data_IF_981509911302
#
_entry.id   IF_981509911302
#
_cell.length_a   1.000
_cell.length_b   1.000
_cell.length_c   1.000
_cell.angle_alpha   90.00
_cell.angle_beta   90.00
_cell.angle_gamma   90.00
#
_symmetry.space_group_name_H-M   'P 1'
#
loop_
_entity.id
_entity.type
_entity.pdbx_description
1 polymer ?
#
# COMPACT_ATOMS: atom_id res chain seq x y z
N UNK A 1 5.00 -26.24 28.48
CA UNK A 1 5.24 -25.15 27.56
C UNK A 1 3.97 -24.80 27.03
N UNK A 2 3.78 -24.05 27.54
CA UNK A 2 2.33 -23.47 27.26
C UNK A 2 2.91 -22.59 26.48
N UNK A 3 2.05 -23.38 25.21
CA UNK A 3 2.01 -22.35 23.81
C UNK A 3 0.93 -21.05 24.33
N UNK A 4 1.52 -19.51 23.97
CA UNK A 4 0.33 -18.69 24.55
C UNK A 4 -0.53 -18.67 23.36
N UNK A 5 -1.92 -18.54 23.64
CA UNK A 5 -2.87 -18.02 22.70
C UNK A 5 -2.18 -17.03 22.06
N UNK A 6 -2.35 -17.49 20.31
CA UNK A 6 -2.49 -16.19 18.95
C UNK A 6 -3.12 -15.50 19.17
N UNK A 7 -3.31 -14.62 20.31
CA UNK A 7 -3.99 -13.25 20.48
C UNK A 7 -3.97 -12.36 19.13
N UNK A 8 -5.29 -12.52 18.32
CA UNK A 8 -4.83 -11.95 16.87
C UNK A 8 -5.15 -10.52 17.08
N UNK A 9 -4.04 -9.65 17.39
CA UNK A 9 -3.43 -8.32 17.55
C UNK A 9 -3.42 -8.26 16.01
N UNK A 10 -3.47 -6.94 15.40
CA UNK A 10 -3.00 -6.69 14.39
C UNK A 10 -1.21 -6.64 14.02
N UNK A 11 -0.85 -7.54 13.65
CA UNK A 11 0.90 -7.66 13.58
C UNK A 11 1.01 -6.50 12.51
N UNK A 12 1.95 -5.33 12.93
CA UNK A 12 2.23 -4.24 12.13
C UNK A 12 3.30 -4.32 11.81
N UNK A 13 4.61 -4.04 10.97
CA UNK A 13 5.87 -3.93 10.63
C UNK A 13 6.15 -3.26 10.20
N UNK A 14 7.97 -2.42 11.01
CA UNK A 14 7.95 -0.97 10.03
C UNK A 14 8.74 -1.76 8.89
N UNK A 15 8.16 -0.92 7.70
CA UNK A 15 8.88 -1.31 6.34
C UNK A 15 9.95 0.31 5.43
N UNK A 16 9.49 1.14 6.21
CA UNK A 16 10.13 2.29 5.53
C UNK A 16 9.50 3.37 6.47
N UNK A 17 10.98 4.24 6.99
CA UNK A 17 10.62 5.77 7.63
C UNK A 17 9.63 6.70 6.59
N UNK A 18 9.31 7.65 7.18
CA UNK A 18 8.37 8.72 6.76
C UNK A 18 9.65 9.42 5.73
N UNK A 19 11.52 9.74 5.85
CA UNK A 19 11.89 10.65 5.17
C UNK A 19 12.29 9.63 3.98
N UNK A 20 12.06 8.49 4.38
CA UNK A 20 12.55 7.70 3.07
C UNK A 20 11.79 7.20 1.70
N UNK A 21 10.25 7.95 2.24
CA UNK A 21 9.34 8.20 1.33
C UNK A 21 8.73 9.65 1.20
N UNK A 22 9.65 10.06 -0.16
CA UNK A 22 9.08 11.18 -0.91
C UNK A 22 7.96 11.56 -1.43
N UNK A 23 7.29 13.58 -1.13
CA UNK A 23 6.38 13.40 -1.82
C UNK A 23 6.08 12.63 -3.21
N UNK A 24 5.34 12.41 -3.99
CA UNK A 24 4.53 11.97 -5.10
C UNK A 24 5.52 10.80 -5.44
N UNK A 25 6.02 10.09 -4.30
CA UNK A 25 7.04 8.93 -4.68
C UNK A 25 5.79 7.55 -4.79
N UNK A 26 6.38 6.49 -5.37
CA UNK A 26 6.33 5.10 -4.90
C UNK A 26 7.29 4.44 -4.71
N UNK A 27 7.46 3.72 -3.25
CA UNK A 27 8.97 2.49 -2.61
C UNK A 27 8.05 1.07 -2.28
N UNK A 28 9.13 0.41 -3.28
CA UNK A 28 9.01 -1.02 -2.85
C UNK A 28 9.93 -1.89 -1.80
N UNK A 29 9.01 -2.30 -0.85
CA UNK A 29 9.95 -2.96 0.34
C UNK A 29 9.26 -4.47 -0.33
N UNK A 30 9.09 -5.44 1.19
CA UNK A 30 8.98 -6.72 1.50
C UNK A 30 8.71 -6.93 2.70
N UNK A 31 7.75 -7.91 3.05
CA UNK A 31 7.25 -8.09 4.46
C UNK A 31 7.96 -9.44 4.77
N UNK A 32 8.78 -9.56 5.90
CA UNK A 32 8.46 -10.65 6.69
C UNK A 32 7.74 -12.14 6.33
N UNK A 33 6.92 -12.15 5.55
CA UNK A 33 5.66 -12.79 4.97
C UNK A 33 5.79 -13.14 3.65
N UNK A 34 7.36 -12.60 2.85
CA UNK A 34 7.45 -12.47 1.47
C UNK A 34 6.52 -11.70 0.71
N UNK A 35 5.44 -10.73 1.27
CA UNK A 35 4.05 -10.12 0.53
C UNK A 35 5.11 -8.60 -0.04
N UNK A 36 5.58 -8.74 -1.66
CA UNK A 36 5.57 -7.21 -1.78
C UNK A 36 4.80 -5.85 -1.40
N UNK A 37 5.34 -4.90 -1.11
CA UNK A 37 4.35 -3.41 -0.81
C UNK A 37 4.88 -2.68 -1.86
N UNK A 38 4.51 -1.59 -2.27
CA UNK A 38 4.45 -0.55 -2.24
C UNK A 38 4.09 0.69 -1.70
N UNK A 39 4.38 1.38 -0.81
CA UNK A 39 4.57 2.39 0.01
C UNK A 39 4.45 3.32 -0.72
N UNK A 40 3.02 4.58 -0.94
CA UNK A 40 3.18 5.70 -1.88
C UNK A 40 2.45 6.91 -0.90
N UNK A 41 3.25 7.72 -0.89
CA UNK A 41 3.05 9.28 -0.40
C UNK A 41 2.38 9.99 -1.05
N UNK A 42 1.12 10.45 -1.28
CA UNK A 42 0.69 11.78 -1.86
C UNK A 42 -0.33 12.45 -0.85
N UNK A 43 0.12 14.31 -1.12
CA UNK A 43 -0.26 15.14 -0.56
C UNK A 43 -0.30 15.02 1.23
N UNK A 44 1.06 14.61 1.57
CA UNK A 44 0.98 14.22 2.91
C UNK A 44 0.66 12.62 3.68
N UNK A 45 -0.22 12.21 2.32
CA UNK A 45 -0.99 11.01 2.75
C UNK A 45 -0.40 9.56 2.40
N UNK A 46 0.02 9.10 3.27
CA UNK A 46 0.61 7.47 3.17
C UNK A 46 -0.70 6.27 3.15
N UNK A 47 -0.01 5.40 1.45
CA UNK A 47 -1.16 4.21 1.77
C UNK A 47 -0.03 3.08 1.02
N UNK A 48 -0.15 1.93 1.74
CA UNK A 48 0.23 0.54 1.43
C UNK A 48 -0.42 -0.37 0.31
N UNK A 49 -0.01 -0.55 -1.18
CA UNK A 49 -0.72 -1.52 -1.71
C UNK A 49 0.12 -2.56 -2.49
N UNK A 50 -0.21 -3.63 -2.92
CA UNK A 50 0.43 -4.96 -3.06
C UNK A 50 1.33 -4.36 -4.18
N UNK A 51 2.76 -4.77 -4.06
CA UNK A 51 3.40 -4.80 -5.23
C UNK A 51 3.73 -5.39 -6.55
N UNK A 52 2.77 -6.16 -6.71
CA UNK A 52 2.25 -7.09 -8.00
C UNK A 52 1.12 -6.46 -8.28
N UNK A 53 0.81 -6.04 -9.59
CA UNK A 53 -0.21 -5.63 -10.54
C UNK A 53 -1.01 -6.91 -10.85
N UNK A 54 -2.29 -6.88 -10.52
CA UNK A 54 -3.55 -7.84 -10.42
C UNK A 54 -3.73 -8.44 -12.03
N UNK A 55 -3.41 -7.41 -12.88
CA UNK A 55 -3.64 -7.77 -14.22
C UNK A 55 -2.96 -8.99 -15.04
N UNK A 56 -1.44 -8.76 -14.85
CA UNK A 56 -0.53 -9.79 -15.39
C UNK A 56 0.61 -9.88 -14.46
N UNK A 57 0.47 -9.85 -13.29
CA UNK A 57 1.47 -9.79 -11.95
C UNK A 57 2.69 -8.92 -11.99
N UNK A 58 2.74 -8.00 -12.66
CA UNK A 58 4.04 -7.63 -13.37
C UNK A 58 4.42 -6.39 -12.06
N UNK A 59 5.73 -6.26 -12.03
CA UNK A 59 6.16 -5.09 -10.50
C UNK A 59 5.41 -3.62 -10.47
N UNK A 60 4.94 -3.55 -9.26
CA UNK A 60 4.04 -2.16 -9.29
C UNK A 60 5.00 -1.09 -8.36
N UNK A 61 6.53 -1.40 -8.50
CA UNK A 61 7.46 -0.93 -7.94
C UNK A 61 7.92 0.40 -9.26
N UNK A 62 7.78 0.09 -10.60
CA UNK A 62 7.80 1.17 -11.36
C UNK A 62 6.65 1.53 -11.55
N UNK A 63 5.75 2.06 -10.80
CA UNK A 63 4.34 2.56 -11.24
C UNK A 63 4.76 3.98 -10.97
N UNK A 64 4.18 4.64 -12.22
CA UNK A 64 3.80 5.82 -11.84
C UNK A 64 2.82 6.66 -10.97
N UNK A 65 3.05 7.55 -9.94
CA UNK A 65 1.54 7.77 -9.70
C UNK A 65 1.48 9.39 -10.20
N UNK A 66 0.07 9.05 -10.68
CA UNK A 66 -0.57 10.53 -11.23
C UNK A 66 -1.06 11.60 -10.45
N UNK A 67 -0.87 12.79 -10.98
CA UNK A 67 -1.22 14.32 -10.33
C UNK A 67 -2.60 13.91 -9.48
N UNK A 68 -3.40 13.30 -9.69
CA UNK A 68 -4.56 13.46 -8.87
C UNK A 68 -4.40 11.84 -7.84
N UNK A 69 -3.22 11.43 -7.52
CA UNK A 69 -2.65 10.24 -6.89
C UNK A 69 -2.83 8.89 -7.32
N UNK A 70 -3.59 8.86 -8.38
CA UNK A 70 -3.88 7.54 -8.65
C UNK A 70 -2.93 7.01 -9.40
N UNK A 71 -2.64 5.88 -8.72
CA UNK A 71 -1.69 4.23 -9.53
C UNK A 71 -1.79 4.10 -10.54
N UNK A 72 -0.80 4.23 -11.81
CA UNK A 72 -0.63 3.67 -12.91
C UNK A 72 0.75 3.02 -13.00
N UNK A 73 0.19 1.60 -13.44
CA UNK A 73 0.96 0.06 -13.88
C UNK A 73 1.77 0.58 -15.00
N UNK A 74 3.22 0.43 -14.54
CA UNK A 74 3.98 1.09 -15.66
C UNK A 74 4.15 0.12 -17.03
N UNK A 75 3.52 -1.02 -17.27
CA UNK A 75 3.56 -2.03 -18.06
C UNK A 75 2.38 -1.84 -19.12
N UNK A 76 1.18 -2.18 -19.13
CA UNK A 76 -0.11 -1.74 -19.38
C UNK A 76 -1.01 -0.82 -19.32
N UNK A 77 -0.38 0.04 -18.61
CA UNK A 77 -1.32 1.40 -17.78
C UNK A 77 -2.87 1.04 -16.84
N UNK A 78 -2.52 -0.20 -16.86
CA UNK A 78 -3.94 -0.05 -15.51
C UNK A 78 -3.76 0.36 -14.54
N UNK A 79 -5.13 1.23 -13.85
CA UNK A 79 -4.92 2.26 -12.97
C UNK A 79 -5.40 1.81 -12.11
N UNK A 80 -5.13 2.21 -10.94
CA UNK A 80 -5.56 1.51 -9.46
C UNK A 80 -5.84 3.20 -8.36
N UNK A 81 -7.01 2.97 -7.40
CA UNK A 81 -6.97 4.07 -6.43
C UNK A 81 -5.77 3.55 -5.69
N UNK A 82 -4.91 4.21 -4.94
CA UNK A 82 -4.33 3.60 -3.86
C UNK A 82 -4.39 3.61 -2.50
N UNK A 83 -5.89 4.22 -2.21
CA UNK A 83 -5.98 4.29 -0.89
C UNK A 83 -7.82 2.83 -0.76
N UNK A 84 -8.02 2.66 -2.00
CA UNK A 84 -8.84 1.59 -2.14
C UNK A 84 -8.62 0.47 -2.46
N UNK A 85 -7.33 0.53 -3.82
CA UNK A 85 -7.52 -0.80 -4.74
C UNK A 85 -8.27 -0.80 -5.65
N UNK A 86 -9.40 -0.17 -5.98
CA UNK A 86 -10.23 0.18 -6.66
C UNK A 86 -9.29 0.32 -8.50
N UNK A 87 -10.41 -0.35 -9.60
CA UNK A 87 -9.82 -0.26 -10.78
C UNK A 87 -10.50 1.27 -10.97
N UNK A 88 -9.62 1.78 -11.68
CA UNK A 88 -9.49 2.96 -12.46
C UNK A 88 -9.63 3.23 -14.04
N UNK A 89 -9.06 1.68 -14.40
CA UNK A 89 -8.71 1.65 -15.89
C UNK A 89 -8.37 -0.02 -15.79
N UNK A 90 -8.68 -0.50 -16.86
CA UNK A 90 -8.34 -1.46 -17.53
C UNK A 90 -7.30 -1.52 -17.96
N UNK A 91 -6.24 -2.48 -18.49
CA UNK A 91 -6.78 -4.02 -18.08
C UNK A 91 -6.93 -5.08 -17.33
N UNK A 92 -6.85 -4.47 -16.38
CA UNK A 92 -6.81 -4.99 -14.78
C UNK A 92 -8.78 -5.25 -14.27
N UNK A 93 -8.97 -6.11 -13.99
CA UNK A 93 -10.01 -6.74 -13.86
C UNK A 93 -10.45 -6.88 -12.25
N UNK A 94 -9.16 -6.88 -11.63
CA UNK A 94 -9.92 -7.50 -10.09
C UNK A 94 -8.84 -6.15 -9.75
N UNK A 95 -9.34 -5.59 -8.22
CA UNK A 95 -9.00 -4.56 -7.65
C UNK A 95 -6.91 -4.62 -6.67
N UNK A 96 -6.67 -4.17 -7.00
CA UNK A 96 -5.16 -4.31 -6.12
C UNK A 96 -5.39 -4.23 -4.56
N UNK A 97 -5.04 -5.49 -4.26
CA UNK A 97 -4.86 -5.72 -2.56
C UNK A 97 -3.88 -4.21 -1.78
N UNK A 98 -4.57 -3.87 -0.93
CA UNK A 98 -3.88 -2.96 0.07
C UNK A 98 -3.66 -3.28 1.84
N UNK A 99 -2.90 -2.75 2.31
CA UNK A 99 -2.41 -3.10 3.78
C UNK A 99 -3.03 -1.75 4.49
N UNK A 100 -2.89 -2.29 5.69
CA UNK A 100 -3.35 -1.69 7.05
C UNK A 100 -2.37 -0.44 6.80
N UNK A 101 -2.41 0.32 7.25
CA UNK A 101 -1.01 1.89 7.42
C UNK A 101 -1.36 2.44 8.58
N UNK A 102 -0.08 2.56 9.28
CA UNK A 102 -0.08 3.80 10.26
C UNK A 102 1.52 4.15 10.37
N UNK A 103 1.03 5.24 10.65
CA UNK A 103 2.62 5.99 11.77
C UNK A 103 3.05 6.18 12.54
N UNK A 104 4.20 5.92 13.20
CA UNK A 104 4.65 5.40 14.77
C UNK A 104 5.72 6.19 14.78
N UNK A 105 5.96 7.44 15.48
CA UNK A 105 7.05 8.20 14.95
C UNK A 105 7.82 8.64 13.96
N UNK A 106 8.77 8.39 13.43
CA UNK A 106 8.95 8.25 12.37
C UNK A 106 9.40 7.34 10.95
N UNK A 107 8.30 6.05 11.63
CA UNK A 107 8.10 4.84 11.03
C UNK A 107 6.93 4.63 10.85
N UNK A 108 6.50 3.89 9.54
CA UNK A 108 5.60 3.43 8.15
C UNK A 108 5.72 2.44 8.92
N UNK A 109 4.31 1.88 9.41
CA UNK A 109 4.07 0.61 9.83
C UNK A 109 2.74 -0.04 9.18
N UNK A 110 3.22 -1.30 8.49
CA UNK A 110 2.47 -2.40 7.62
C UNK A 110 1.38 -3.00 8.56
N UNK A 111 0.76 -3.19 8.41
CA UNK A 111 -0.23 -4.50 8.90
C UNK A 111 -0.65 -5.45 7.86
N UNK A 112 -1.99 -6.02 8.42
CA UNK A 112 -2.89 -7.07 7.40
C UNK A 112 -3.32 -6.54 6.36
N UNK A 113 -3.41 -7.11 5.31
CA UNK A 113 -4.55 -6.83 4.20
C UNK A 113 -5.96 -6.39 4.41
N UNK A 114 -6.27 -5.54 3.78
CA UNK A 114 -7.27 -4.91 4.53
C UNK A 114 -8.86 -5.72 3.99
N UNK A 115 -9.92 -5.94 4.70
CA UNK A 115 -10.93 -6.34 4.11
C UNK A 115 -11.35 -5.89 3.00
N UNK A 116 -11.62 -6.65 1.83
CA UNK A 116 -12.19 -6.35 0.54
C UNK A 116 -14.09 -6.62 0.58
N UNK A 117 -14.42 -5.50 -0.06
CA UNK A 117 -15.87 -5.40 -0.25
C UNK A 117 -16.37 -5.13 -1.58
N UNK A 118 -16.27 -6.49 -2.39
CA UNK A 118 -17.25 -6.10 -3.93
C UNK A 118 -15.86 -5.32 -4.96
N UNK A 119 -15.90 -4.38 -5.35
CA UNK A 119 -14.71 -3.78 -6.04
C UNK A 119 -13.75 -3.07 -5.56
N UNK A 120 -13.32 -2.90 -4.15
CA UNK A 120 -12.81 -2.17 -3.41
C UNK A 120 -12.17 -2.61 -1.92
N UNK A 121 -10.87 -2.26 -1.68
CA UNK A 121 -11.07 -2.45 -0.04
C UNK A 121 -11.28 -1.54 0.76
N UNK A 122 -11.11 -2.05 1.83
CA UNK A 122 -11.96 -0.31 3.27
C UNK A 122 -10.31 0.26 2.92
N UNK A 123 -10.70 1.21 3.08
CA UNK A 123 -9.29 2.65 2.92
C UNK A 123 -8.59 2.36 4.31
N UNK A 124 -7.57 2.73 3.84
CA UNK A 124 -6.54 2.61 4.86
C UNK A 124 -5.20 3.39 4.23
N UNK A 125 -5.05 4.70 5.15
CA UNK A 125 -4.09 5.88 4.92
C UNK A 125 -3.67 5.72 6.13
N UNK A 126 -2.20 6.54 6.60
CA UNK A 126 -1.87 7.78 7.53
C UNK A 126 -0.97 8.54 6.98
N UNK A 127 -1.40 9.57 7.68
CA UNK A 127 -0.83 11.28 7.34
C UNK A 127 0.26 11.62 8.07
N UNK A 128 0.75 12.37 7.39
CA UNK A 128 2.84 12.74 8.09
C UNK A 128 2.16 13.84 8.49
N UNK A 129 2.09 13.56 9.69
CA UNK A 129 2.50 15.26 11.01
C UNK A 129 3.18 15.96 10.51
N UNK A 130 3.54 17.09 9.24
CA UNK A 130 3.99 18.02 9.66
C UNK A 130 4.44 18.84 11.09
N UNK A 131 5.60 18.72 11.50
CA UNK A 131 5.95 19.41 12.36
C UNK A 131 6.06 20.75 12.23
N UNK A 132 5.78 21.49 12.64
CA UNK A 132 5.18 23.34 11.80
C UNK A 132 6.19 23.89 13.08
#
# INVERSE_FOLDING_TARGET
MTSLPNDGGDVFEALATVAELGEGTVLARVKSTGEAICLIRHRGEVSAVSGICTHEHFSMAQSDLLPDGTLQCAWHGARFDRRTGEVKQVPAAAPLPIYQVRIVGDRIMVGARCPRTGARYEASTAKIEETA
#
